data_IF_611712848092
#
_entry.id   IF_611712848092
#
_cell.length_a   1.000
_cell.length_b   1.000
_cell.length_c   1.000
_cell.angle_alpha   90.00
_cell.angle_beta   90.00
_cell.angle_gamma   90.00
#
_symmetry.space_group_name_H-M   'P 1'
#
loop_
_entity.id
_entity.type
_entity.pdbx_description
1 polymer ?
#
# COMPACT_ATOMS: atom_id res chain seq x y z
N UNK A 1 -6.55 -14.22 21.99
CA UNK A 1 -5.89 -13.78 20.64
C UNK A 1 -7.37 -13.02 20.30
N UNK A 2 -7.61 -11.56 20.10
CA UNK A 2 -8.52 -10.90 20.04
C UNK A 2 -9.64 -11.69 19.30
N UNK A 3 -10.29 -12.04 19.43
CA UNK A 3 -11.84 -12.29 18.10
C UNK A 3 -12.29 -11.13 18.19
N UNK A 4 -12.32 -9.94 18.05
CA UNK A 4 -12.77 -8.33 17.79
C UNK A 4 -13.07 -8.20 16.08
N UNK A 5 -14.51 -8.85 15.61
CA UNK A 5 -15.46 -8.89 14.73
C UNK A 5 -15.20 -7.03 14.83
N UNK A 6 -14.29 -6.52 13.75
CA UNK A 6 -14.67 -5.30 13.50
C UNK A 6 -16.29 -5.05 12.32
N UNK A 7 -16.99 -3.83 13.08
CA UNK A 7 -18.06 -3.94 11.94
C UNK A 7 -17.36 -3.40 10.48
N UNK A 8 -18.11 -3.86 9.41
CA UNK A 8 -17.95 -3.23 8.06
C UNK A 8 -17.13 -1.80 7.84
N UNK A 9 -18.11 -0.94 8.77
CA UNK A 9 -18.06 0.47 8.63
C UNK A 9 -16.25 0.80 9.11
N UNK A 10 -16.23 -0.09 10.50
CA UNK A 10 -14.89 0.11 11.13
C UNK A 10 -13.61 -0.87 10.42
N UNK A 11 -13.53 -1.74 9.29
CA UNK A 11 -12.73 -2.49 8.88
C UNK A 11 -12.30 -1.81 7.38
N UNK A 12 -13.57 -0.74 6.71
CA UNK A 12 -13.27 0.22 5.80
C UNK A 12 -12.56 1.20 5.81
N UNK A 13 -13.06 1.86 7.28
CA UNK A 13 -12.03 2.81 7.61
C UNK A 13 -10.56 2.81 8.06
N UNK A 14 -10.47 1.44 8.63
CA UNK A 14 -8.88 0.94 8.72
C UNK A 14 -8.00 0.97 7.60
N UNK A 15 -8.76 0.19 6.23
CA UNK A 15 -8.36 -0.13 5.18
C UNK A 15 -7.65 1.06 4.53
N UNK A 16 -8.15 2.42 4.76
CA UNK A 16 -8.43 3.51 4.21
C UNK A 16 -7.14 3.97 5.39
N UNK A 17 -7.23 4.14 6.53
CA UNK A 17 -6.17 4.91 6.97
C UNK A 17 -4.88 3.96 7.18
N UNK A 18 -4.79 2.36 6.77
CA UNK A 18 -3.68 1.77 5.94
C UNK A 18 -3.33 2.46 4.26
N UNK A 19 -4.29 3.51 3.79
CA UNK A 19 -3.71 3.72 2.32
C UNK A 19 -4.76 3.10 1.29
N UNK A 20 -4.86 2.14 1.48
CA UNK A 20 -5.67 0.69 0.92
C UNK A 20 -6.33 1.68 -0.78
N UNK A 21 -6.13 1.68 -1.64
CA UNK A 21 -6.82 1.91 -2.47
C UNK A 21 -8.07 1.57 -2.79
N UNK A 22 -8.76 2.03 -3.34
CA UNK A 22 -10.63 1.94 -3.88
C UNK A 22 -10.82 -0.06 -3.96
N UNK A 23 -9.82 -0.29 -5.10
CA UNK A 23 -9.50 -1.42 -5.59
C UNK A 23 -9.76 -2.54 -4.83
N UNK A 24 -8.59 -2.42 -4.14
CA UNK A 24 -7.66 -3.59 -3.05
C UNK A 24 -9.59 -2.94 -1.76
N UNK A 25 -9.80 -2.32 -1.07
CA UNK A 25 -10.72 -2.30 -0.07
C UNK A 25 -12.00 -3.06 -1.00
N UNK A 26 -11.98 -3.02 -2.02
CA UNK A 26 -13.34 -3.59 -2.99
C UNK A 26 -13.31 -4.95 -2.70
N UNK A 27 -11.92 -5.40 -3.13
CA UNK A 27 -11.53 -7.09 -3.40
C UNK A 27 -11.60 -7.59 -1.27
N UNK A 28 -10.66 -6.84 -0.68
CA UNK A 28 -10.88 -6.86 0.51
C UNK A 28 -12.25 -7.69 0.99
N UNK A 29 -13.28 -6.55 1.08
CA UNK A 29 -14.67 -6.50 1.09
C UNK A 29 -15.32 -7.83 0.55
N UNK A 30 -15.64 -7.72 -0.66
CA UNK A 30 -15.98 -8.72 -0.68
C UNK A 30 -15.32 -10.82 -0.47
N UNK A 31 -13.91 -10.22 0.00
CA UNK A 31 -13.31 -11.68 0.94
C UNK A 31 -14.13 -12.09 1.77
N UNK A 32 -14.42 -10.82 3.02
CA UNK A 32 -15.02 -10.51 3.95
C UNK A 32 -16.46 -11.21 4.18
N UNK A 33 -17.16 -10.77 2.92
CA UNK A 33 -18.60 -11.30 2.79
C UNK A 33 -18.33 -12.78 2.75
N UNK A 34 -17.42 -13.44 2.00
CA UNK A 34 -17.01 -14.53 1.36
C UNK A 34 -16.95 -16.05 2.79
N UNK A 35 -16.14 -14.82 3.81
CA UNK A 35 -15.60 -15.13 5.27
C UNK A 35 -14.28 -16.16 4.42
N UNK A 36 -13.41 -15.24 3.62
CA UNK A 36 -12.41 -15.69 2.63
C UNK A 36 -11.06 -15.46 3.39
N UNK A 37 -10.80 -15.39 4.88
CA UNK A 37 -9.41 -15.13 5.15
C UNK A 37 -8.39 -15.16 4.64
N UNK A 38 -8.24 -16.10 3.64
CA UNK A 38 -6.79 -16.77 2.86
C UNK A 38 -6.75 -15.67 1.68
N UNK A 39 -7.57 -15.23 1.30
CA UNK A 39 -8.36 -14.11 -0.30
C UNK A 39 -7.84 -13.26 0.47
N UNK A 40 -8.06 -12.50 1.49
CA UNK A 40 -8.19 -11.26 2.31
C UNK A 40 -6.43 -10.97 2.54
N UNK A 41 -5.89 -12.05 3.32
CA UNK A 41 -4.46 -12.00 3.15
C UNK A 41 -3.58 -12.11 2.41
N UNK A 42 -3.70 -12.64 0.78
CA UNK A 42 -3.27 -12.41 -0.03
C UNK A 42 -3.24 -10.65 -0.80
N UNK A 43 -4.91 -10.23 -0.69
CA UNK A 43 -4.82 -9.09 -1.31
C UNK A 43 -4.35 -7.84 -0.46
N UNK A 44 -3.96 -8.40 0.52
CA UNK A 44 -2.52 -7.18 1.96
C UNK A 44 -1.83 -7.38 1.29
N UNK A 45 -1.29 -8.56 1.73
CA UNK A 45 0.20 -8.45 0.93
C UNK A 45 0.74 -8.31 -0.66
N UNK A 46 -0.16 -8.22 -1.39
CA UNK A 46 -0.55 -7.76 -2.91
C UNK A 46 0.14 -6.02 -2.72
N UNK A 47 -0.82 -5.43 -1.93
CA UNK A 47 -1.22 -4.43 -1.50
C UNK A 47 0.15 -3.50 -1.02
N UNK A 48 1.17 -4.87 -0.15
CA UNK A 48 2.15 -4.20 0.41
C UNK A 48 3.58 -4.15 -0.56
N UNK A 49 3.28 -5.28 -1.62
CA UNK A 49 4.26 -5.12 -3.04
C UNK A 49 4.06 -3.78 -3.53
N UNK A 50 2.71 -3.43 -3.56
CA UNK A 50 2.89 -1.97 -4.76
C UNK A 50 3.21 -0.79 -3.95
N UNK A 51 3.08 -1.02 -2.43
CA UNK A 51 3.75 0.03 -1.65
C UNK A 51 5.21 0.49 -1.77
N UNK A 52 5.99 -1.41 -1.55
CA UNK A 52 7.32 -1.13 -1.46
C UNK A 52 7.60 -1.05 -2.77
N UNK A 53 6.36 -1.05 -4.07
CA UNK A 53 6.95 -0.80 -5.74
C UNK A 53 6.91 1.09 -5.82
N UNK A 54 6.22 1.67 -4.90
CA UNK A 54 6.23 3.34 -4.85
C UNK A 54 7.77 3.35 -4.57
N UNK A 55 7.69 3.13 -3.11
CA UNK A 55 8.94 3.72 -2.42
C UNK A 55 10.35 3.70 -3.03
N UNK A 56 10.26 2.16 -4.42
CA UNK A 56 11.45 1.93 -5.29
C UNK A 56 11.57 3.29 -6.35
N UNK A 57 10.63 3.40 -6.70
CA UNK A 57 10.12 4.61 -7.83
C UNK A 57 10.84 5.63 -7.08
N UNK A 58 10.25 6.30 -6.28
CA UNK A 58 10.84 7.39 -5.31
C UNK A 58 11.73 7.94 -5.04
N UNK A 59 12.62 6.36 -5.04
CA UNK A 59 14.02 6.65 -4.66
C UNK A 59 14.79 6.74 -5.51
N UNK A 60 14.49 6.04 -6.74
CA UNK A 60 14.82 6.29 -7.87
C UNK A 60 15.28 7.78 -8.88
N UNK A 61 13.46 8.02 -8.63
CA UNK A 61 13.55 9.82 -8.56
C UNK A 61 14.40 10.54 -8.07
N UNK A 62 14.57 10.34 -6.90
CA UNK A 62 15.53 10.95 -5.91
C UNK A 62 16.86 10.67 -6.20
N UNK A 63 17.43 9.60 -6.48
CA UNK A 63 18.87 9.35 -7.22
C UNK A 63 19.54 9.92 -8.26
N UNK A 64 18.28 9.92 -9.11
CA UNK A 64 18.29 10.99 -10.52
C UNK A 64 18.92 12.30 -10.37
N UNK A 65 18.06 12.85 -9.41
CA UNK A 65 17.76 14.57 -8.93
C UNK A 65 19.14 14.50 -8.28
N UNK A 66 19.55 14.07 -7.16
CA UNK A 66 20.94 14.16 -7.03
C UNK A 66 22.10 13.98 -7.67
N UNK A 67 22.21 13.00 -8.41
CA UNK A 67 22.98 12.88 -9.76
C UNK A 67 22.78 14.48 -10.44
N UNK A 68 21.78 14.45 -10.72
CA UNK A 68 21.79 16.04 -11.46
C UNK A 68 22.51 17.28 -11.15
N UNK A 69 22.06 17.43 -9.75
CA UNK A 69 22.06 18.43 -9.18
C UNK A 69 23.73 18.22 -8.60
N UNK A 70 24.51 17.05 -8.20
CA UNK A 70 25.75 16.93 -8.65
C UNK A 70 26.53 17.40 -9.17
N UNK A 71 25.83 17.11 -10.91
CA UNK A 71 26.51 17.09 -11.99
C UNK A 71 26.39 19.40 -12.43
N UNK A 72 25.67 19.63 -11.76
CA UNK A 72 25.45 21.27 -11.85
C UNK A 72 26.66 21.83 -11.00
N UNK A 73 26.73 21.48 -9.61
CA UNK A 73 28.29 21.82 -8.90
C UNK A 73 29.21 21.66 -9.07
N UNK A 74 29.91 20.87 -9.99
CA UNK A 74 31.02 20.52 -10.43
C UNK A 74 31.14 21.48 -11.73
N UNK A 75 30.23 22.16 -12.08
CA UNK A 75 30.51 22.86 -13.26
C UNK A 75 30.88 24.34 -13.03
N UNK A 76 30.66 24.57 -11.83
CA UNK A 76 30.98 26.46 -10.98
C UNK A 76 32.55 25.86 -10.96
#
# INVERSE_FOLDING_TARGET
>A
MNDQKLSEDNILTYLEYLGCDQETINLYLKCEYAHDLKSQIQILRKYRCILIEKIHKDQRQIEDLDCYIYSLTKKE
#
